data_IF_028023415464
#
_entry.id   IF_028023415464
#
_cell.length_a   1.000
_cell.length_b   1.000
_cell.length_c   1.000
_cell.angle_alpha   90.00
_cell.angle_beta   90.00
_cell.angle_gamma   90.00
#
_symmetry.space_group_name_H-M   'P 1'
#
loop_
_entity.id
_entity.type
_entity.pdbx_description
1 polymer ?
#
# COMPACT_ATOMS: atom_id res chain seq x y z
N UNK A 1 30.48 -50.60 31.06
CA UNK A 1 29.82 -49.61 30.30
C UNK A 1 29.36 -48.13 31.28
N UNK A 2 29.64 -46.90 30.34
CA UNK A 2 29.50 -46.10 31.39
C UNK A 2 28.34 -45.52 30.07
N UNK A 3 27.29 -45.00 30.92
CA UNK A 3 25.87 -44.57 30.33
C UNK A 3 26.08 -42.87 30.21
N UNK A 4 25.91 -42.58 29.11
CA UNK A 4 25.54 -41.26 28.64
C UNK A 4 24.26 -40.60 29.18
N UNK A 5 24.32 -39.88 29.61
CA UNK A 5 23.13 -38.80 29.99
C UNK A 5 22.56 -38.04 28.90
N UNK A 6 22.14 -37.99 27.75
CA UNK A 6 21.73 -36.97 26.95
C UNK A 6 21.06 -35.31 27.51
N UNK A 7 21.60 -34.98 28.24
CA UNK A 7 20.50 -33.51 28.37
C UNK A 7 20.20 -32.57 27.29
N UNK A 8 18.88 -32.81 27.53
CA UNK A 8 18.21 -31.98 25.72
C UNK A 8 17.83 -30.62 26.86
N UNK A 9 18.66 -29.39 26.67
CA UNK A 9 18.66 -28.17 26.75
C UNK A 9 17.00 -27.80 25.70
N UNK A 10 15.52 -28.07 26.54
CA UNK A 10 15.08 -27.06 25.72
C UNK A 10 15.09 -25.45 26.09
N UNK A 11 15.76 -25.19 24.97
CA UNK A 11 15.59 -23.16 24.91
C UNK A 11 14.33 -22.86 24.54
N UNK A 12 13.51 -22.09 26.04
CA UNK A 12 12.38 -21.41 26.11
C UNK A 12 12.83 -20.28 25.17
N UNK A 13 11.80 -20.27 23.89
CA UNK A 13 12.29 -19.17 23.12
C UNK A 13 10.57 -18.22 23.65
N UNK A 14 11.03 -17.43 24.58
CA UNK A 14 10.71 -15.98 25.55
C UNK A 14 10.20 -15.86 24.12
N UNK A 15 8.57 -15.48 23.25
CA UNK A 15 8.30 -14.20 22.70
C UNK A 15 8.27 -13.28 23.46
N UNK A 16 9.65 -12.43 23.69
CA UNK A 16 9.19 -10.97 24.17
C UNK A 16 8.03 -10.18 23.27
N UNK A 17 7.30 -10.05 23.64
CA UNK A 17 6.25 -8.80 23.04
C UNK A 17 7.17 -7.31 22.67
N UNK A 18 7.50 -7.52 21.51
CA UNK A 18 8.78 -6.58 20.71
C UNK A 18 8.37 -5.16 21.15
N UNK A 19 9.04 -4.55 21.68
CA UNK A 19 9.12 -2.90 21.88
C UNK A 19 10.04 -2.52 20.73
N UNK A 20 9.11 -1.88 19.96
CA UNK A 20 9.84 -1.05 18.57
C UNK A 20 11.12 -0.25 19.27
N UNK A 21 12.08 -0.58 19.38
CA UNK A 21 13.51 0.40 19.70
C UNK A 21 13.50 0.96 18.82
N UNK A 22 13.72 2.40 18.73
CA UNK A 22 14.49 3.71 17.85
C UNK A 22 15.87 3.12 17.67
N UNK A 23 15.57 2.21 16.47
CA UNK A 23 17.25 1.87 16.40
C UNK A 23 17.37 2.70 15.13
N UNK A 24 18.06 3.57 14.81
CA UNK A 24 18.22 4.89 13.84
C UNK A 24 18.46 4.03 12.22
N UNK A 25 18.48 2.75 12.11
CA UNK A 25 18.51 2.28 10.87
C UNK A 25 17.53 1.10 10.88
N UNK A 26 16.10 0.95 11.21
CA UNK A 26 15.11 0.55 11.10
C UNK A 26 14.85 0.96 9.53
N UNK A 27 14.80 0.56 8.36
CA UNK A 27 14.23 0.55 7.03
C UNK A 27 12.31 0.85 7.48
N UNK A 28 11.97 1.97 6.92
CA UNK A 28 10.72 2.28 7.12
C UNK A 28 10.02 3.46 6.32
N UNK A 29 8.99 3.71 6.47
CA UNK A 29 8.21 5.09 6.22
C UNK A 29 8.47 6.30 7.33
N UNK A 30 8.75 7.33 7.09
CA UNK A 30 9.24 8.15 8.14
C UNK A 30 7.88 9.29 8.41
N UNK A 31 7.90 9.58 9.33
CA UNK A 31 7.05 10.58 9.86
C UNK A 31 7.37 11.68 10.92
N UNK A 32 6.85 12.85 10.40
CA UNK A 32 7.38 13.77 11.05
C UNK A 32 6.45 14.60 12.21
N UNK A 33 7.42 15.37 13.19
CA UNK A 33 6.51 15.58 14.22
C UNK A 33 5.55 16.89 13.73
N UNK A 34 4.33 17.43 13.65
CA UNK A 34 3.98 18.60 12.90
C UNK A 34 3.90 19.74 14.20
N UNK A 35 4.16 20.84 13.94
CA UNK A 35 4.82 21.86 14.67
C UNK A 35 4.18 22.99 14.17
N UNK A 36 3.50 23.91 14.71
CA UNK A 36 2.66 25.13 14.12
C UNK A 36 1.20 24.92 13.48
N UNK A 37 0.27 25.82 13.90
CA UNK A 37 -1.08 25.69 12.92
C UNK A 37 -0.61 25.89 11.87
N UNK A 38 -0.25 26.69 11.35
CA UNK A 38 0.48 26.96 10.04
C UNK A 38 0.34 26.01 8.51
N UNK A 39 1.39 25.04 9.63
CA UNK A 39 1.83 23.90 8.84
C UNK A 39 0.94 22.58 9.22
N UNK A 40 -0.59 22.59 9.98
CA UNK A 40 -1.20 21.46 9.33
C UNK A 40 -1.72 21.44 7.96
N UNK A 41 -1.56 20.77 7.16
CA UNK A 41 -1.72 20.57 5.68
C UNK A 41 -3.11 20.34 5.62
N UNK A 42 -3.64 21.08 4.44
CA UNK A 42 -5.49 20.25 4.11
C UNK A 42 -5.32 18.96 4.06
N UNK A 43 -4.78 17.97 3.41
CA UNK A 43 -4.57 16.84 3.44
C UNK A 43 -3.31 16.14 3.38
N UNK A 44 -3.34 14.72 4.28
CA UNK A 44 -2.22 13.76 4.56
C UNK A 44 -2.57 12.62 4.89
N UNK A 45 -1.71 11.79 5.34
CA UNK A 45 -1.47 11.16 6.39
C UNK A 45 -0.54 11.16 7.42
N UNK A 46 -1.11 11.23 8.98
CA UNK A 46 -0.76 11.38 10.14
C UNK A 46 -1.07 9.95 11.18
N UNK A 47 0.02 10.14 12.18
CA UNK A 47 -0.39 9.41 13.21
C UNK A 47 -0.61 10.25 13.97
N UNK A 48 -1.69 9.91 15.08
CA UNK A 48 -2.26 10.36 16.09
C UNK A 48 -1.45 9.74 17.44
N UNK A 49 -0.48 10.31 18.28
CA UNK A 49 -0.14 10.36 19.38
C UNK A 49 -0.40 11.02 20.79
N UNK A 50 -0.12 10.19 21.57
CA UNK A 50 -0.45 10.68 23.30
C UNK A 50 0.97 10.23 23.68
N UNK A 51 2.00 11.90 24.08
CA UNK A 51 2.91 11.61 24.86
C UNK A 51 2.82 11.41 26.15
N UNK A 52 3.89 11.14 26.55
CA UNK A 52 3.75 11.13 28.71
C UNK A 52 5.77 11.65 28.83
N UNK A 53 5.91 12.82 29.15
CA UNK A 53 6.72 13.26 29.88
C UNK A 53 7.60 12.32 30.64
N UNK A 54 9.04 12.34 31.04
CA UNK A 54 9.84 11.39 31.47
C UNK A 54 9.10 11.63 32.91
N UNK A 55 8.70 12.05 33.70
CA UNK A 55 8.20 12.47 35.15
C UNK A 55 7.10 11.41 35.11
N UNK A 56 6.15 10.86 33.88
CA UNK A 56 5.01 10.50 34.00
C UNK A 56 5.20 9.02 33.20
N UNK A 57 6.72 8.78 33.10
CA UNK A 57 7.30 7.15 32.39
C UNK A 57 7.64 7.47 31.64
N UNK A 58 8.14 8.75 30.50
CA UNK A 58 8.30 8.96 29.09
C UNK A 58 8.13 8.05 28.18
N UNK A 59 7.04 8.06 27.55
CA UNK A 59 6.67 7.42 26.53
C UNK A 59 5.60 7.78 25.34
N UNK A 60 6.05 7.06 23.89
CA UNK A 60 5.30 7.85 23.06
C UNK A 60 4.33 6.67 22.55
N UNK A 61 2.53 6.91 22.68
CA UNK A 61 1.65 5.81 21.95
C UNK A 61 0.83 6.65 21.01
N UNK A 62 1.22 5.57 20.38
CA UNK A 62 0.56 5.42 19.04
C UNK A 62 -1.22 4.92 18.72
N UNK A 63 -2.08 6.25 18.33
CA UNK A 63 -3.60 5.21 18.33
C UNK A 63 -3.76 4.66 17.41
N UNK A 64 -4.50 3.22 17.66
CA UNK A 64 -4.44 1.97 16.79
C UNK A 64 -5.80 1.57 16.83
N UNK A 65 -6.21 1.76 15.72
CA UNK A 65 -7.43 1.01 15.52
C UNK A 65 -8.18 -0.21 15.67
N UNK A 66 -6.69 -1.08 15.61
CA UNK A 66 -6.79 -2.67 15.99
C UNK A 66 -7.23 -2.82 17.57
N UNK A 67 -6.83 -1.40 18.44
CA UNK A 67 -7.36 -1.81 19.59
C UNK A 67 -8.66 -1.10 20.22
N UNK A 68 -9.41 -0.90 19.05
CA UNK A 68 -10.98 0.09 19.14
C UNK A 68 -11.69 -1.12 20.09
N UNK A 69 -12.29 -0.31 21.36
CA UNK A 69 -12.95 -1.08 22.31
C UNK A 69 -14.12 -0.43 22.78
N UNK A 70 -15.56 -0.31 22.79
CA UNK A 70 -16.71 0.31 23.70
C UNK A 70 -16.10 1.35 22.73
N UNK A 71 -15.87 1.95 22.18
CA UNK A 71 -15.54 3.87 22.02
C UNK A 71 -14.32 4.09 22.31
N UNK A 72 -13.23 3.36 23.16
CA UNK A 72 -12.42 3.93 22.86
C UNK A 72 -10.83 3.13 22.61
N UNK A 73 -10.04 3.61 22.27
CA UNK A 73 -8.92 3.09 21.85
C UNK A 73 -7.70 3.22 22.24
N UNK A 74 -7.23 1.78 22.93
CA UNK A 74 -5.94 1.26 23.69
C UNK A 74 -4.53 2.29 22.65
N UNK A 75 -3.68 3.26 23.50
CA UNK A 75 -2.42 3.55 22.77
C UNK A 75 -1.55 2.11 22.33
N UNK A 76 -1.05 2.33 21.36
CA UNK A 76 -0.21 0.86 20.92
C UNK A 76 1.39 1.83 21.55
N UNK A 77 2.14 1.09 22.13
CA UNK A 77 3.31 1.70 22.83
C UNK A 77 4.20 1.96 21.86
N UNK A 78 4.96 3.05 21.02
CA UNK A 78 5.60 3.18 20.09
C UNK A 78 7.55 2.69 20.77
N UNK A 79 7.81 3.95 21.60
CA UNK A 79 9.02 4.27 22.26
C UNK A 79 8.70 4.42 23.94
N UNK A 80 9.61 4.30 24.30
CA UNK A 80 10.28 4.64 25.90
C UNK A 80 11.00 6.29 25.34
N UNK A 81 10.77 7.45 25.96
CA UNK A 81 11.36 8.45 25.89
C UNK A 81 12.16 9.07 27.00
N UNK A 82 13.33 9.51 26.77
CA UNK A 82 14.05 10.28 27.97
C UNK A 82 14.20 11.60 27.74
N UNK A 83 13.38 12.03 27.34
CA UNK A 83 13.68 13.77 27.50
C UNK A 83 11.87 14.07 27.55
N UNK A 84 12.27 15.33 27.78
CA UNK A 84 10.71 16.10 28.10
C UNK A 84 9.76 16.65 26.90
N UNK A 85 10.20 15.98 25.78
CA UNK A 85 9.31 16.63 24.48
C UNK A 85 9.43 15.38 23.89
N UNK A 86 8.36 15.41 22.50
CA UNK A 86 8.09 13.82 21.91
C UNK A 86 9.10 13.84 20.74
N UNK A 87 9.46 12.65 20.44
CA UNK A 87 10.30 12.96 19.13
C UNK A 87 10.23 13.73 18.13
N UNK A 88 10.95 14.08 17.35
CA UNK A 88 11.01 15.09 16.41
C UNK A 88 10.73 14.23 15.14
N UNK A 89 10.51 13.26 14.92
CA UNK A 89 10.57 12.29 13.75
C UNK A 89 10.74 10.70 14.61
N UNK A 90 9.77 10.01 13.88
CA UNK A 90 9.44 8.63 13.73
C UNK A 90 9.89 7.45 12.68
N UNK A 91 10.19 6.59 12.93
CA UNK A 91 10.27 5.28 11.66
C UNK A 91 9.64 4.60 11.82
N UNK A 92 8.27 4.21 11.18
CA UNK A 92 8.02 2.63 10.94
C UNK A 92 8.25 2.08 9.81
N UNK A 93 7.91 0.36 9.85
CA UNK A 93 8.38 -0.43 8.93
C UNK A 93 6.74 -0.26 8.57
N UNK A 94 6.57 -0.52 7.43
CA UNK A 94 5.37 -0.49 6.52
C UNK A 94 4.40 -1.90 6.75
N UNK A 95 5.06 -3.14 7.63
CA UNK A 95 4.22 -4.21 7.85
C UNK A 95 3.43 -3.74 9.69
N UNK A 96 4.06 -2.77 9.91
CA UNK A 96 3.94 -2.57 11.27
C UNK A 96 2.42 -1.46 11.37
N UNK A 97 1.87 -0.51 9.99
CA UNK A 97 1.03 0.52 10.08
C UNK A 97 0.11 -0.07 9.84
N UNK A 98 -0.82 -0.93 9.95
CA UNK A 98 -1.65 -1.42 10.13
C UNK A 98 -2.52 -0.75 11.30
N UNK A 99 -3.87 -0.41 11.02
CA UNK A 99 -4.68 0.98 11.81
C UNK A 99 -4.25 1.90 12.57
N UNK A 100 -2.93 2.26 12.14
CA UNK A 100 -2.18 3.54 12.42
C UNK A 100 -2.31 4.89 11.62
N UNK A 101 -2.53 4.54 10.52
CA UNK A 101 -2.45 6.03 9.61
C UNK A 101 -3.67 6.22 9.61
N UNK A 102 -3.55 7.65 9.56
CA UNK A 102 -5.16 8.24 9.27
C UNK A 102 -4.57 9.10 8.53
N UNK A 103 -6.16 9.11 7.35
CA UNK A 103 -5.73 10.18 6.34
C UNK A 103 -6.95 11.40 6.63
N UNK A 104 -5.95 12.61 6.84
CA UNK A 104 -6.96 13.96 6.82
C UNK A 104 -7.50 14.43 5.57
N UNK A 105 -8.84 14.55 5.48
CA UNK A 105 -9.28 14.89 4.20
C UNK A 105 -9.74 16.18 4.74
N UNK A 106 -9.46 17.53 4.11
CA UNK A 106 -9.67 18.71 4.09
C UNK A 106 -11.24 18.64 3.18
N UNK A 107 -12.54 19.38 3.79
CA UNK A 107 -14.05 19.33 3.49
C UNK A 107 -14.52 20.70 3.21
N UNK A 108 -13.80 21.78 3.64
CA UNK A 108 -14.17 22.94 3.52
C UNK A 108 -13.49 24.00 4.18
N UNK A 109 -13.00 24.86 3.01
CA UNK A 109 -12.50 26.19 3.69
C UNK A 109 -13.11 27.64 3.94
N UNK A 110 -13.38 27.72 4.73
CA UNK A 110 -14.00 28.43 5.53
C UNK A 110 -12.61 29.36 6.01
N UNK A 111 -12.40 30.25 6.16
CA UNK A 111 -10.83 31.24 5.85
C UNK A 111 -10.80 31.09 7.84
N UNK A 112 -11.44 30.75 8.73
CA UNK A 112 -11.21 30.80 9.60
C UNK A 112 -11.31 29.04 10.63
N UNK A 113 -11.54 28.02 10.35
CA UNK A 113 -12.33 27.09 10.19
C UNK A 113 -11.79 25.88 9.55
N UNK A 114 -10.73 24.89 9.63
CA UNK A 114 -10.73 23.91 8.96
C UNK A 114 -11.42 22.89 9.56
N UNK A 115 -12.07 22.26 8.29
CA UNK A 115 -12.60 21.22 9.04
C UNK A 115 -12.21 19.75 8.22
N UNK A 116 -12.37 18.54 8.83
CA UNK A 116 -11.76 17.52 8.22
C UNK A 116 -12.56 16.11 8.42
N UNK A 117 -12.40 15.41 7.57
CA UNK A 117 -12.76 14.07 8.06
C UNK A 117 -11.79 12.99 7.72
N UNK A 118 -11.60 12.70 8.76
CA UNK A 118 -10.40 11.51 9.59
C UNK A 118 -10.73 10.01 8.73
N UNK A 119 -9.99 8.98 7.84
CA UNK A 119 -10.05 8.51 7.56
C UNK A 119 -9.48 7.23 8.04
N UNK A 120 -9.63 5.86 8.13
CA UNK A 120 -8.92 4.87 8.12
C UNK A 120 -8.92 3.83 7.60
N UNK A 121 -8.44 2.53 6.39
CA UNK A 121 -8.51 1.67 5.95
C UNK A 121 -10.21 2.13 4.94
N UNK A 122 -10.14 3.24 4.71
CA UNK A 122 -11.43 3.83 3.97
C UNK A 122 -13.22 4.22 4.72
N UNK A 123 -13.10 4.00 6.29
CA UNK A 123 -13.70 4.12 6.96
C UNK A 123 -13.48 5.16 7.59
N UNK A 124 -14.47 6.07 7.93
CA UNK A 124 -14.43 7.38 8.90
C UNK A 124 -14.38 7.15 10.06
N UNK A 125 -13.53 8.20 10.87
CA UNK A 125 -13.77 8.18 12.24
C UNK A 125 -14.72 8.98 12.58
N UNK A 126 -15.79 8.41 13.42
CA UNK A 126 -17.12 9.04 13.84
C UNK A 126 -17.20 9.32 15.46
N UNK A 127 -17.61 10.07 15.84
CA UNK A 127 -18.38 10.62 17.02
C UNK A 127 -19.84 9.89 16.80
N UNK A 128 -19.97 8.81 17.73
CA UNK A 128 -21.25 8.06 17.82
C UNK A 128 -22.08 8.86 18.77
N UNK A 129 -21.47 9.36 19.66
CA UNK A 129 -22.24 9.61 21.30
C UNK A 129 -21.04 10.55 22.18
N UNK A 130 -21.39 11.33 22.80
CA UNK A 130 -20.59 12.10 23.65
C UNK A 130 -19.50 11.24 24.20
N UNK A 131 -19.48 10.25 24.04
CA UNK A 131 -18.09 9.42 24.89
C UNK A 131 -17.20 8.32 23.98
N UNK A 132 -18.03 8.21 23.27
CA UNK A 132 -17.68 7.08 22.04
C UNK A 132 -17.40 7.26 20.63
N UNK A 133 -16.60 6.65 20.07
CA UNK A 133 -15.39 7.02 18.53
C UNK A 133 -15.99 5.52 18.03
N UNK A 134 -15.96 5.59 16.77
CA UNK A 134 -16.04 4.35 16.04
C UNK A 134 -15.74 4.60 14.48
N UNK A 135 -15.11 3.42 13.56
CA UNK A 135 -15.22 3.43 12.38
C UNK A 135 -16.43 3.21 11.24
N UNK A 136 -16.80 4.14 10.29
CA UNK A 136 -17.74 3.62 9.68
C UNK A 136 -17.42 4.30 8.35
N UNK A 137 -18.31 3.07 7.49
CA UNK A 137 -18.43 2.86 6.43
C UNK A 137 -19.18 3.87 6.06
N UNK A 138 -19.85 4.65 6.48
CA UNK A 138 -20.74 5.87 5.42
C UNK A 138 -20.42 7.15 6.05
N UNK A 139 -20.49 8.17 5.45
CA UNK A 139 -19.87 9.77 5.69
C UNK A 139 -21.08 10.53 6.42
N UNK A 140 -20.90 11.16 7.45
CA UNK A 140 -22.10 11.32 7.98
C UNK A 140 -21.77 12.40 8.67
N UNK A 141 -22.54 13.54 9.87
CA UNK A 141 -22.34 14.94 9.90
C UNK A 141 -21.68 14.61 11.05
N UNK A 142 -21.60 13.29 11.79
CA UNK A 142 -20.94 12.91 13.25
C UNK A 142 -19.45 12.47 12.56
N UNK A 143 -19.04 12.41 11.36
CA UNK A 143 -17.70 12.26 11.14
C UNK A 143 -16.84 13.11 10.69
N UNK A 144 -16.73 14.64 11.05
CA UNK A 144 -16.91 16.00 10.72
C UNK A 144 -16.04 16.53 11.92
N UNK A 145 -14.52 16.84 11.37
CA UNK A 145 -13.33 17.39 12.98
C UNK A 145 -12.99 18.42 12.48
N UNK A 146 -12.92 19.36 13.81
CA UNK A 146 -11.79 20.65 13.66
C UNK A 146 -10.60 20.21 13.96
N UNK A 147 -10.00 20.75 13.32
CA UNK A 147 -8.39 20.84 14.26
C UNK A 147 -7.84 22.16 14.60
N UNK A 148 -7.29 22.12 15.72
CA UNK A 148 -7.00 23.40 16.48
C UNK A 148 -5.85 23.12 17.45
N UNK A 149 -5.00 24.31 17.26
CA UNK A 149 -3.48 24.11 17.91
C UNK A 149 -4.25 24.46 19.36
N UNK A 150 -3.19 23.74 20.09
CA UNK A 150 -2.95 23.53 21.72
C UNK A 150 -1.99 24.62 22.06
N UNK A 151 -0.53 24.02 21.79
CA UNK A 151 0.92 24.84 22.18
C UNK A 151 1.27 24.44 20.43
N UNK A 152 2.56 24.79 20.21
CA UNK A 152 3.32 24.25 18.96
C UNK A 152 3.52 23.07 18.57
N UNK A 153 3.15 22.28 19.25
CA UNK A 153 3.11 21.02 18.96
C UNK A 153 2.31 19.98 19.68
N UNK A 154 1.31 20.70 19.97
CA UNK A 154 -0.04 19.99 20.35
C UNK A 154 -1.09 20.21 19.83
N UNK A 155 -2.20 19.67 19.44
CA UNK A 155 -3.29 19.58 18.98
C UNK A 155 -4.52 19.12 19.54
N UNK A 156 -5.49 19.47 19.05
CA UNK A 156 -6.87 18.95 19.54
C UNK A 156 -7.63 18.80 18.24
N UNK A 157 -8.24 17.75 18.19
CA UNK A 157 -9.34 16.83 17.54
C UNK A 157 -10.62 17.05 18.04
N UNK A 158 -11.47 18.07 17.85
CA UNK A 158 -12.72 18.60 18.07
C UNK A 158 -13.70 17.69 17.52
N UNK A 159 -14.80 17.70 18.27
CA UNK A 159 -15.78 17.01 17.16
C UNK A 159 -16.54 18.29 16.64
N UNK A 160 -16.91 18.73 15.74
CA UNK A 160 -17.52 20.03 15.01
C UNK A 160 -18.83 20.49 15.53
N UNK A 161 -19.68 19.34 15.84
CA UNK A 161 -21.14 19.36 16.38
C UNK A 161 -21.67 20.24 18.00
N UNK A 162 -20.33 19.59 18.97
CA UNK A 162 -20.55 19.68 20.24
C UNK A 162 -19.29 20.13 21.31
N UNK A 163 -18.03 20.71 20.04
CA UNK A 163 -16.71 20.76 20.62
C UNK A 163 -16.10 18.91 21.86
N UNK A 164 -16.53 17.98 21.92
CA UNK A 164 -16.30 16.96 22.24
C UNK A 164 -14.76 16.32 21.75
N UNK A 165 -13.95 16.58 22.39
CA UNK A 165 -12.24 16.31 21.67
C UNK A 165 -11.90 14.89 21.92
N UNK A 166 -11.04 14.45 20.87
CA UNK A 166 -10.37 13.13 21.18
C UNK A 166 -9.23 13.33 22.28
N UNK A 167 -9.23 12.72 23.10
CA UNK A 167 -8.29 12.96 24.17
C UNK A 167 -6.98 11.38 24.50
N UNK A 168 -6.19 11.49 24.69
CA UNK A 168 -5.18 10.54 25.10
C UNK A 168 -5.27 10.67 26.74
N UNK A 169 -5.67 9.84 27.79
CA UNK A 169 -5.65 8.98 29.31
C UNK A 169 -4.27 8.81 29.92
N UNK A 170 -3.58 9.60 29.74
CA UNK A 170 -2.46 9.09 30.27
C UNK A 170 -1.62 7.24 31.46
N UNK A 171 -3.07 7.99 32.58
CA UNK A 171 -3.25 6.76 33.28
C UNK A 171 -3.52 5.18 32.67
N UNK A 172 -4.80 5.28 31.66
CA UNK A 172 -5.15 4.04 31.55
C UNK A 172 -4.14 4.12 29.96
N UNK A 173 -3.36 5.02 29.33
CA UNK A 173 -3.20 5.05 28.06
C UNK A 173 -4.34 4.48 27.03
N UNK A 174 -4.94 5.27 26.88
CA UNK A 174 -6.28 5.30 26.32
C UNK A 174 -6.74 6.44 25.43
N UNK A 175 -7.04 6.67 23.96
CA UNK A 175 -7.71 7.96 23.62
C UNK A 175 -9.24 7.19 23.61
N UNK A 176 -9.70 8.69 23.70
CA UNK A 176 -11.22 8.53 23.74
C UNK A 176 -11.77 9.91 24.08
N UNK A 177 -13.56 10.00 23.51
CA UNK A 177 -14.06 11.04 23.69
C UNK A 177 -13.72 11.89 24.78
N UNK A 178 -13.71 13.08 25.04
CA UNK A 178 -13.34 13.95 26.26
C UNK A 178 -14.23 15.01 26.29
N UNK A 179 -14.70 15.90 27.25
CA UNK A 179 -15.04 17.01 27.71
C UNK A 179 -14.07 18.00 27.82
N UNK A 180 -13.21 17.34 28.66
CA UNK A 180 -12.49 17.84 29.39
C UNK A 180 -11.10 19.28 28.89
N UNK A 181 -10.58 19.98 29.34
CA UNK A 181 -9.92 20.85 29.41
C UNK A 181 -8.50 21.00 28.82
N UNK A 182 -7.78 19.88 28.90
CA UNK A 182 -6.51 19.00 28.17
C UNK A 182 -6.23 17.51 27.70
N UNK A 183 -6.88 17.46 26.54
CA UNK A 183 -6.25 16.25 25.87
C UNK A 183 -5.68 16.87 24.49
N UNK A 184 -4.42 17.04 24.97
CA UNK A 184 -3.63 17.45 23.64
C UNK A 184 -3.06 16.10 23.28
N UNK A 185 -2.52 16.13 22.03
CA UNK A 185 -2.26 14.87 21.16
C UNK A 185 -1.39 15.74 20.35
N UNK A 186 0.00 14.94 20.13
CA UNK A 186 0.65 15.15 18.94
C UNK A 186 0.30 14.42 17.34
N UNK A 187 0.61 15.41 16.21
CA UNK A 187 0.66 14.73 14.85
C UNK A 187 1.45 14.58 14.18
N UNK A 188 1.45 13.50 14.28
CA UNK A 188 3.33 13.06 13.20
C UNK A 188 2.99 12.87 11.36
N UNK A 189 3.03 13.87 10.63
CA UNK A 189 3.01 13.50 9.38
C UNK A 189 3.52 12.60 8.81
N UNK A 190 3.16 11.80 7.52
CA UNK A 190 4.04 10.87 6.57
C UNK A 190 4.61 11.64 5.59
N UNK A 191 6.28 12.14 5.53
CA UNK A 191 6.60 12.26 4.79
C UNK A 191 7.51 11.62 3.66
N UNK A 192 7.89 10.41 4.20
CA UNK A 192 8.51 9.63 2.83
C UNK A 192 7.60 8.22 3.58
N UNK A 193 7.69 7.21 2.16
CA UNK A 193 7.06 6.18 1.86
C UNK A 193 8.14 5.04 1.68
N UNK A 194 8.26 4.10 2.56
CA UNK A 194 9.48 2.83 2.02
C UNK A 194 9.05 1.78 1.19
N UNK A 195 9.82 2.08 0.08
CA UNK A 195 9.30 0.78 -0.54
C UNK A 195 10.76 0.05 -0.98
N UNK A 196 10.19 -1.72 -1.12
CA UNK A 196 10.96 -2.75 -1.32
C UNK A 196 10.75 -3.02 -2.76
N UNK A 197 12.22 -2.78 -3.52
CA UNK A 197 12.38 -3.49 -4.93
C UNK A 197 12.80 -5.03 -4.72
N UNK A 198 12.00 -5.72 -5.06
CA UNK A 198 12.25 -7.44 -5.07
C UNK A 198 13.59 -7.80 -5.66
N UNK A 199 13.68 -9.54 -5.97
CA UNK A 199 14.60 -9.78 -7.05
C UNK A 199 13.97 -9.69 -8.68
N UNK A 200 12.83 -9.55 -8.90
CA UNK A 200 12.05 -8.97 -9.82
C UNK A 200 12.57 -7.96 -10.19
N UNK A 201 13.24 -6.56 -9.79
CA UNK A 201 13.60 -5.52 -10.20
C UNK A 201 12.42 -4.53 -10.01
N UNK A 202 10.76 -4.62 -9.97
CA UNK A 202 10.12 -4.03 -9.57
C UNK A 202 9.06 -4.13 -9.01
N UNK A 203 8.39 -2.85 -8.36
CA UNK A 203 7.58 -2.66 -7.56
C UNK A 203 6.10 -1.79 -8.01
N UNK A 204 4.98 -1.43 -7.46
CA UNK A 204 4.03 -0.70 -7.94
C UNK A 204 3.95 0.30 -6.95
N UNK A 205 3.64 1.76 -7.56
CA UNK A 205 3.22 3.09 -6.21
C UNK A 205 1.96 3.56 -6.77
N UNK A 206 1.28 4.01 -5.67
CA UNK A 206 0.48 5.61 -5.87
C UNK A 206 0.08 5.98 -4.58
N UNK A 207 -0.30 7.38 -4.26
CA UNK A 207 -0.40 8.04 -3.60
C UNK A 207 -1.77 9.17 -4.04
N UNK A 208 -2.75 9.10 -3.41
CA UNK A 208 -3.87 10.13 -4.08
C UNK A 208 -3.59 11.31 -3.54
N UNK A 209 -2.88 11.90 -2.56
CA UNK A 209 -2.86 12.79 -1.86
C UNK A 209 -1.47 13.83 -1.62
N UNK A 210 -0.45 13.15 -2.60
CA UNK A 210 0.42 13.62 -2.19
C UNK A 210 1.22 13.61 -3.82
N UNK A 211 1.98 14.31 -3.99
CA UNK A 211 3.02 14.13 -4.86
C UNK A 211 4.38 13.44 -4.54
N UNK A 212 5.12 12.97 -5.26
CA UNK A 212 6.22 12.00 -4.70
C UNK A 212 7.50 12.18 -5.64
N UNK A 213 8.59 11.96 -4.90
CA UNK A 213 9.76 12.60 -5.55
C UNK A 213 10.17 11.22 -5.92
N UNK A 214 11.13 11.06 -6.82
CA UNK A 214 11.75 9.47 -6.91
C UNK A 214 13.05 9.07 -6.48
N UNK A 215 13.61 8.59 -5.80
CA UNK A 215 14.58 8.56 -5.15
C UNK A 215 15.94 7.98 -6.39
N UNK A 216 17.17 7.92 -6.54
CA UNK A 216 18.47 7.86 -7.10
C UNK A 216 18.13 6.08 -7.22
N UNK A 217 18.33 5.55 -7.97
CA UNK A 217 18.64 4.14 -8.57
C UNK A 217 16.89 3.60 -8.77
N UNK A 218 16.22 4.33 -9.15
CA UNK A 218 14.79 4.18 -9.20
C UNK A 218 14.44 4.48 -10.46
N UNK A 219 13.46 4.33 -11.60
CA UNK A 219 12.64 4.51 -12.46
C UNK A 219 11.18 4.45 -12.08
N UNK A 220 10.07 4.99 -13.01
CA UNK A 220 8.67 4.98 -12.70
C UNK A 220 8.41 4.70 -13.66
N UNK A 221 7.52 4.29 -14.43
CA UNK A 221 6.50 4.42 -15.56
C UNK A 221 4.94 4.17 -15.45
N UNK A 222 4.36 5.18 -16.16
CA UNK A 222 3.15 5.19 -16.64
C UNK A 222 2.66 4.49 -18.16
N UNK A 223 1.34 3.72 -18.07
CA UNK A 223 0.93 3.16 -19.44
C UNK A 223 0.03 3.43 -19.59
N UNK A 224 -0.31 2.83 -21.41
CA UNK A 224 -1.29 3.11 -22.27
C UNK A 224 -1.38 1.81 -22.90
N UNK A 225 -3.07 1.59 -23.55
CA UNK A 225 -2.90 1.02 -24.50
C UNK A 225 -3.03 0.97 -25.59
N UNK A 226 -1.93 0.36 -26.66
CA UNK A 226 -2.14 0.46 -28.18
C UNK A 226 -2.51 -0.89 -29.06
N UNK A 227 -2.79 -0.49 -30.17
CA UNK A 227 -3.65 -1.81 -31.07
C UNK A 227 -3.00 -1.66 -32.20
N UNK A 228 -2.20 -2.57 -32.38
CA UNK A 228 -1.42 -2.96 -33.76
C UNK A 228 -2.32 -4.13 -34.21
N UNK A 229 -3.41 -3.86 -35.46
CA UNK A 229 -3.85 -5.03 -36.05
C UNK A 229 -4.76 -5.63 -34.49
N UNK A 230 -4.23 -6.84 -34.93
CA UNK A 230 -5.51 -7.98 -33.82
C UNK A 230 -4.60 -7.43 -32.54
N UNK A 231 -3.99 -6.99 -32.40
CA UNK A 231 -2.97 -7.43 -31.14
C UNK A 231 -2.65 -6.23 -30.01
N UNK A 232 -3.37 -6.65 -29.37
CA UNK A 232 -3.19 -5.49 -28.25
C UNK A 232 -1.79 -5.23 -27.06
N UNK A 233 -1.25 -3.88 -27.26
CA UNK A 233 -0.40 -3.89 -26.61
C UNK A 233 -0.14 -3.09 -25.43
N UNK A 234 0.71 -3.19 -24.35
CA UNK A 234 0.81 -2.30 -22.99
C UNK A 234 2.01 -1.60 -23.25
N UNK A 235 1.88 -0.43 -23.62
CA UNK A 235 3.25 0.53 -23.50
C UNK A 235 3.81 1.76 -22.67
N UNK A 236 4.64 1.76 -22.79
CA UNK A 236 5.15 2.86 -21.46
C UNK A 236 4.55 4.57 -22.46
N UNK A 237 3.90 5.05 -21.30
CA UNK A 237 3.09 6.25 -21.95
C UNK A 237 3.99 7.75 -21.55
N UNK A 238 4.90 7.63 -20.21
CA UNK A 238 5.95 8.38 -19.71
C UNK A 238 6.45 7.79 -18.95
N UNK A 239 7.82 8.19 -18.75
CA UNK A 239 8.88 7.25 -17.84
C UNK A 239 9.32 8.58 -16.82
N UNK A 240 9.72 8.86 -15.98
CA UNK A 240 10.36 9.27 -14.72
C UNK A 240 11.68 8.70 -14.20
N UNK A 241 12.52 9.69 -14.23
CA UNK A 241 14.17 9.56 -14.11
C UNK A 241 13.92 9.79 -12.16
N UNK A 242 15.39 9.44 -11.77
CA UNK A 242 15.62 10.02 -10.61
C UNK A 242 15.41 11.61 -10.04
N UNK A 243 14.71 11.89 -9.21
CA UNK A 243 14.63 13.26 -8.68
C UNK A 243 13.26 13.94 -9.43
N UNK A 244 12.49 12.88 -10.52
CA UNK A 244 11.43 13.66 -11.07
C UNK A 244 10.61 13.57 -10.19
N UNK A 245 9.50 14.17 -10.50
CA UNK A 245 7.86 14.10 -9.36
C UNK A 245 7.14 13.69 -9.95
N UNK A 246 6.05 12.58 -9.22
CA UNK A 246 5.37 12.16 -9.80
C UNK A 246 4.15 11.86 -9.33
N UNK A 247 3.28 13.08 -10.29
CA UNK A 247 1.90 13.36 -9.67
C UNK A 247 1.47 12.70 -8.55
N UNK A 248 0.40 13.41 -7.51
CA UNK A 248 -0.57 13.13 -6.45
C UNK A 248 -1.40 11.99 -7.76
N UNK A 249 -2.19 11.02 -7.55
CA UNK A 249 -3.23 10.50 -8.06
C UNK A 249 -2.49 9.98 -9.49
N UNK A 250 -1.67 9.53 -9.30
CA UNK A 250 -0.41 9.16 -10.57
C UNK A 250 -0.20 7.88 -10.36
N UNK A 251 -0.84 6.54 -10.32
CA UNK A 251 -0.54 5.16 -10.51
C UNK A 251 1.08 4.91 -11.42
N UNK A 252 2.07 4.21 -11.01
CA UNK A 252 3.00 3.88 -11.66
C UNK A 252 3.37 2.38 -11.57
N UNK A 253 4.60 1.60 -12.32
CA UNK A 253 5.25 0.80 -11.88
C UNK A 253 6.78 1.38 -11.72
N UNK A 254 7.22 1.16 -10.41
CA UNK A 254 8.65 1.15 -9.95
C UNK A 254 9.72 0.45 -10.42
N UNK A 255 10.94 0.49 -11.20
CA UNK A 255 11.72 -0.34 -11.70
C UNK A 255 12.99 0.31 -10.92
N UNK A 256 13.99 -0.58 -10.66
CA UNK A 256 15.55 -0.57 -9.68
C UNK A 256 15.97 -1.89 -9.39
N UNK A 257 17.47 -1.62 -8.58
CA UNK A 257 18.14 -3.11 -8.34
C UNK A 257 17.42 -3.41 -7.17
N UNK A 258 17.10 -4.79 -6.80
CA UNK A 258 16.75 -4.79 -5.68
C UNK A 258 17.50 -4.60 -4.06
N UNK A 259 16.57 -3.65 -3.27
CA UNK A 259 17.24 -3.45 -2.42
C UNK A 259 15.78 -2.05 -1.88
N UNK A 260 15.72 -1.86 -0.77
CA UNK A 260 14.89 -0.60 0.16
C UNK A 260 15.25 1.03 -0.52
N UNK A 261 14.25 1.36 -0.79
CA UNK A 261 14.32 2.55 -0.70
C UNK A 261 13.45 3.77 -0.05
N UNK A 262 13.63 5.07 -0.05
CA UNK A 262 12.72 5.55 0.23
C UNK A 262 12.00 7.02 -0.84
N UNK A 263 10.92 7.03 -1.00
CA UNK A 263 10.22 7.38 -1.94
C UNK A 263 9.68 9.39 -0.41
N UNK A 264 10.27 10.56 -1.31
CA UNK A 264 10.09 11.91 -0.54
C UNK A 264 8.19 11.92 -1.14
N UNK A 265 7.41 12.07 0.12
CA UNK A 265 6.14 12.75 -0.22
C UNK A 265 6.17 14.32 -0.09
N UNK A 266 5.75 14.92 -0.52
CA UNK A 266 5.91 16.11 -1.37
C UNK A 266 4.32 16.97 -1.16
N UNK A 267 3.78 18.10 -0.92
CA UNK A 267 2.31 18.55 -1.11
C UNK A 267 2.13 18.61 -2.76
N UNK A 268 0.69 18.53 -2.66
CA UNK A 268 0.04 18.47 -4.32
C UNK A 268 0.26 19.42 -4.62
N UNK A 269 1.37 19.70 -5.82
CA UNK A 269 1.38 20.85 -6.67
C UNK A 269 1.23 20.70 -8.45
N UNK A 270 1.65 19.68 -8.70
CA UNK A 270 1.86 19.15 -9.28
C UNK A 270 0.46 19.24 -10.25
N UNK A 271 0.25 19.67 -11.48
CA UNK A 271 -1.63 20.14 -12.08
C UNK A 271 -1.07 18.72 -13.13
N UNK A 272 -0.27 18.13 -13.77
CA UNK A 272 0.14 17.40 -14.91
C UNK A 272 -0.52 16.09 -15.34
N UNK A 273 -1.01 15.75 -16.04
CA UNK A 273 -1.89 14.05 -15.91
C UNK A 273 -1.60 13.31 -17.12
N UNK A 274 -1.25 12.31 -17.60
CA UNK A 274 -0.50 11.34 -18.16
C UNK A 274 -1.73 10.36 -18.35
N UNK A 275 -1.70 9.77 -19.57
CA UNK A 275 -2.77 8.70 -20.04
C UNK A 275 -1.86 8.08 -19.12
N UNK A 276 -2.70 6.73 -18.29
CA UNK A 276 -2.40 6.23 -17.59
C UNK A 276 -3.49 5.28 -17.45
N UNK A 277 -3.66 3.70 -17.95
CA UNK A 277 -4.32 2.84 -17.26
C UNK A 277 -4.32 1.92 -16.04
N UNK A 278 -3.08 2.40 -15.93
CA UNK A 278 -2.74 1.58 -14.32
C UNK A 278 -3.76 2.82 -13.15
N UNK A 279 -4.08 1.24 -12.23
CA UNK A 279 -5.15 2.37 -10.93
C UNK A 279 -4.47 2.14 -9.76
N UNK A 280 -4.70 2.82 -8.97
CA UNK A 280 -3.68 2.79 -7.38
C UNK A 280 -5.14 2.71 -5.93
N UNK A 281 -4.44 1.94 -4.74
CA UNK A 281 -5.16 2.23 -3.67
C UNK A 281 -4.31 2.68 -2.69
N UNK A 282 -5.07 3.96 -1.71
CA UNK A 282 -4.36 3.78 -0.65
C UNK A 282 -3.98 3.27 0.61
N UNK A 283 -5.02 2.17 0.57
CA UNK A 283 -5.16 1.28 1.42
C UNK A 283 -5.05 -0.48 1.06
N UNK A 284 -4.82 -1.48 1.43
CA UNK A 284 -5.25 -2.81 1.06
C UNK A 284 -6.85 -2.96 0.73
N UNK A 285 -7.23 -3.29 -0.63
CA UNK A 285 -8.40 -3.55 -1.28
C UNK A 285 -8.51 -4.75 -1.84
N UNK A 286 -9.32 -5.51 -2.02
CA UNK A 286 -9.66 -6.45 -2.91
C UNK A 286 -10.23 -5.75 -3.91
N UNK A 287 -9.85 -6.22 -5.37
CA UNK A 287 -9.99 -6.02 -6.57
C UNK A 287 -10.94 -6.71 -7.24
N UNK A 288 -12.22 -6.96 -7.41
CA UNK A 288 -13.30 -7.59 -7.62
C UNK A 288 -13.23 -7.80 -8.91
N UNK A 289 -13.84 -8.49 -9.67
CA UNK A 289 -14.09 -8.42 -10.99
C UNK A 289 -15.46 -7.46 -11.32
N UNK A 290 -15.05 -6.94 -12.45
CA UNK A 290 -16.21 -6.51 -13.26
C UNK A 290 -16.43 -6.78 -14.50
N UNK A 291 -17.70 -6.53 -15.04
CA UNK A 291 -18.40 -6.90 -16.08
C UNK A 291 -18.09 -6.21 -17.62
N UNK A 292 -17.09 -4.79 -17.03
CA UNK A 292 -17.21 -3.68 -18.47
C UNK A 292 -15.24 -4.36 -18.70
N UNK A 293 -14.71 -4.34 -17.35
CA UNK A 293 -13.49 -4.24 -17.04
C UNK A 293 -12.63 -5.58 -16.84
N UNK A 294 -11.30 -5.60 -16.69
CA UNK A 294 -10.17 -6.78 -17.02
C UNK A 294 -9.58 -5.94 -16.04
N UNK A 295 -9.14 -6.22 -14.35
CA UNK A 295 -8.01 -6.44 -13.83
C UNK A 295 -6.75 -6.97 -13.83
N UNK A 296 -5.68 -6.68 -13.86
CA UNK A 296 -4.22 -6.96 -13.60
C UNK A 296 -3.32 -6.59 -12.60
N UNK A 297 -2.82 -8.02 -11.72
CA UNK A 297 -1.78 -7.50 -11.17
C UNK A 297 -0.42 -8.11 -11.53
N UNK A 298 0.40 -6.93 -11.20
CA UNK A 298 2.00 -7.12 -11.21
C UNK A 298 2.46 -8.36 -10.46
N UNK A 299 3.13 -9.22 -11.10
CA UNK A 299 3.91 -10.57 -10.54
C UNK A 299 4.51 -11.61 -11.68
N UNK A 300 4.93 -12.37 -11.46
CA UNK A 300 5.65 -12.92 -12.03
C UNK A 300 4.34 -14.22 -12.99
N UNK A 301 5.30 -14.83 -13.67
CA UNK A 301 4.37 -16.47 -14.78
C UNK A 301 4.87 -17.10 -13.65
N UNK A 302 3.90 -18.11 -14.46
CA UNK A 302 3.22 -19.22 -13.30
C UNK A 302 4.88 -20.07 -13.13
N UNK A 303 6.20 -19.93 -13.84
CA UNK A 303 6.98 -20.69 -14.14
C UNK A 303 8.24 -19.90 -12.99
N UNK A 304 7.43 -18.49 -12.54
CA UNK A 304 8.29 -17.24 -11.60
C UNK A 304 9.37 -17.14 -12.49
N UNK A 305 9.49 -16.69 -13.98
CA UNK A 305 9.76 -16.29 -14.98
C UNK A 305 10.57 -14.55 -15.33
N UNK A 306 8.98 -14.83 -15.88
CA UNK A 306 8.60 -13.02 -16.60
C UNK A 306 7.92 -12.50 -15.79
N UNK A 307 7.97 -11.17 -15.52
CA UNK A 307 7.68 -10.32 -14.97
C UNK A 307 6.53 -9.79 -15.62
N UNK A 308 5.15 -9.40 -15.37
CA UNK A 308 4.18 -8.68 -16.17
C UNK A 308 3.13 -8.55 -15.30
N UNK A 309 1.74 -8.07 -15.89
CA UNK A 309 0.85 -8.08 -15.70
C UNK A 309 0.09 -9.08 -15.93
N UNK A 310 -0.89 -9.63 -14.96
CA UNK A 310 -1.18 -11.20 -14.71
C UNK A 310 -2.90 -10.84 -14.99
N UNK A 311 -3.83 -11.68 -15.69
CA UNK A 311 -5.17 -11.58 -15.35
C UNK A 311 -5.88 -12.12 -14.29
N UNK A 312 -5.99 -11.18 -12.77
CA UNK A 312 -5.98 -12.05 -11.78
C UNK A 312 -5.61 -12.66 -11.04
N UNK A 313 -6.03 -13.79 -10.67
CA UNK A 313 -5.30 -14.84 -10.03
C UNK A 313 -5.06 -16.05 -11.13
N UNK A 314 -4.79 -15.93 -12.52
CA UNK A 314 -4.50 -16.63 -13.47
C UNK A 314 -6.28 -16.66 -14.15
N UNK A 315 -6.88 -16.48 -14.03
CA UNK A 315 -8.65 -16.74 -14.31
C UNK A 315 -9.32 -15.55 -14.66
N UNK A 316 -8.72 -14.79 -14.12
CA UNK A 316 -9.55 -13.13 -13.47
C UNK A 316 -10.61 -13.01 -11.81
N UNK A 317 -9.86 -14.00 -11.25
CA UNK A 317 -10.22 -14.11 -10.19
C UNK A 317 -10.11 -12.81 -9.32
N UNK A 318 -11.06 -12.14 -8.16
CA UNK A 318 -10.71 -11.03 -7.60
C UNK A 318 -9.07 -11.39 -7.01
N UNK A 319 -8.18 -10.23 -6.67
CA UNK A 319 -7.18 -10.25 -5.87
C UNK A 319 -7.00 -9.10 -5.08
N UNK A 320 -6.07 -9.39 -4.38
CA UNK A 320 -5.58 -8.15 -2.82
C UNK A 320 -4.24 -7.30 -3.70
N UNK A 321 -4.99 -5.98 -4.09
CA UNK A 321 -3.87 -4.73 -3.72
C UNK A 321 -3.14 -4.59 -2.70
N UNK A 322 -2.38 -3.80 -2.40
CA UNK A 322 -1.59 -3.75 -1.45
C UNK A 322 -2.01 -2.45 -1.10
N UNK A 323 -2.05 -1.60 -0.26
CA UNK A 323 -1.87 -0.31 0.48
C UNK A 323 -0.50 0.21 -0.50
N UNK A 324 -1.08 1.43 -1.35
CA UNK A 324 0.07 2.40 -2.02
C UNK A 324 0.19 1.49 -3.54
N UNK A 325 -0.21 0.38 -3.67
CA UNK A 325 0.30 -0.07 -4.69
C UNK A 325 -0.88 0.01 -6.23
N UNK A 326 -0.64 -0.51 -7.15
CA UNK A 326 -1.19 -0.42 -8.02
C UNK A 326 -1.22 -1.27 -9.26
N UNK A 327 -2.37 -1.38 -9.96
CA UNK A 327 -2.59 -2.52 -10.68
C UNK A 327 -3.36 -2.52 -12.06
N UNK A 328 -3.21 -2.98 -12.99
CA UNK A 328 -3.69 -2.61 -14.17
C UNK A 328 -5.36 -2.87 -14.51
N UNK A 329 -6.00 -1.69 -15.38
CA UNK A 329 -7.39 -1.88 -15.69
C UNK A 329 -7.32 -1.56 -16.67
N UNK A 330 -8.36 -2.33 -17.21
CA UNK A 330 -8.36 -2.39 -19.04
C UNK A 330 -10.00 -2.71 -19.16
N UNK A 331 -10.27 -2.18 -20.62
CA UNK A 331 -11.69 -2.07 -20.72
C UNK A 331 -12.02 -3.61 -21.29
N UNK A 332 -13.31 -4.75 -21.34
CA UNK A 332 -12.69 -5.29 -22.35
C UNK A 332 -13.13 -5.00 -23.43
N UNK A 333 -11.94 -5.44 -24.70
CA UNK A 333 -12.71 -5.56 -25.53
C UNK A 333 -13.61 -6.82 -26.38
N UNK A 334 -14.56 -6.11 -27.34
CA UNK A 334 -14.74 -7.17 -27.92
C UNK A 334 -13.96 -8.25 -28.92
N UNK A 335 -12.66 -7.63 -29.20
CA UNK A 335 -11.76 -8.70 -29.62
C UNK A 335 -10.59 -9.54 -29.44
N UNK A 336 -10.67 -10.20 -27.64
CA UNK A 336 -10.00 -10.80 -27.46
C UNK A 336 -9.76 -10.75 -25.87
N UNK A 337 -9.18 -12.28 -25.28
CA UNK A 337 -8.93 -12.78 -24.06
C UNK A 337 -7.70 -12.49 -23.72
N UNK A 338 -6.84 -11.03 -23.82
CA UNK A 338 -5.27 -11.16 -23.21
C UNK A 338 -5.74 -11.58 -22.00
N UNK A 339 -4.54 -12.33 -21.37
CA UNK A 339 -4.52 -12.90 -20.34
C UNK A 339 -3.56 -12.15 -19.13
N UNK A 340 -2.66 -11.87 -20.16
CA UNK A 340 -1.33 -11.17 -19.89
C UNK A 340 -0.30 -10.09 -20.46
N UNK A 341 0.27 -9.17 -19.48
CA UNK A 341 1.23 -8.25 -20.34
C UNK A 341 2.41 -8.75 -19.69
N UNK A 342 3.61 -8.90 -20.10
CA UNK A 342 4.89 -9.61 -20.02
C UNK A 342 5.56 -8.48 -19.87
N UNK A 343 6.13 -7.13 -18.79
CA UNK A 343 7.40 -6.56 -19.21
C UNK A 343 8.79 -7.53 -20.08
N UNK A 344 9.25 -6.08 -21.15
CA UNK A 344 10.47 -5.91 -21.34
C UNK A 344 11.40 -5.85 -20.22
N UNK A 345 12.94 -6.14 -20.24
CA UNK A 345 13.52 -5.86 -19.49
C UNK A 345 13.94 -4.51 -19.31
N UNK A 346 13.44 -3.42 -20.42
CA UNK A 346 13.60 -1.72 -20.37
C UNK A 346 12.63 -1.54 -19.98
N UNK A 347 11.35 -2.47 -19.50
CA UNK A 347 10.30 -1.73 -19.03
C UNK A 347 9.48 -0.50 -20.09
N UNK A 348 9.94 -0.80 -21.48
CA UNK A 348 9.24 0.08 -22.66
C UNK A 348 7.64 -0.16 -22.63
N UNK A 349 7.77 -1.67 -23.21
CA UNK A 349 6.71 -2.08 -24.07
C UNK A 349 6.33 -3.62 -23.46
N UNK A 350 5.01 -4.21 -23.20
CA UNK A 350 4.73 -5.31 -22.92
C UNK A 350 3.68 -6.01 -24.27
N UNK A 351 4.11 -7.22 -24.73
CA UNK A 351 3.27 -7.81 -25.26
C UNK A 351 1.95 -8.60 -25.03
N UNK A 352 0.67 -8.12 -25.34
CA UNK A 352 -0.75 -8.55 -24.93
C UNK A 352 -0.62 -10.31 -25.50
N UNK A 353 -0.56 -11.61 -24.53
CA UNK A 353 -0.95 -12.34 -24.07
C UNK A 353 -2.30 -13.10 -24.06
N UNK A 354 -2.81 -13.48 -25.51
CA UNK A 354 -3.59 -13.91 -25.74
C UNK A 354 -3.45 -15.50 -25.03
N UNK A 355 -4.31 -16.35 -24.67
CA UNK A 355 -4.38 -17.16 -24.11
C UNK A 355 -4.84 -18.78 -25.77
N UNK A 356 -3.81 -18.74 -26.11
CA UNK A 356 -4.10 -19.89 -27.14
C UNK A 356 -5.00 -20.94 -26.45
N UNK A 357 -6.33 -21.16 -27.57
CA UNK A 357 -7.48 -21.81 -27.19
C UNK A 357 -6.35 -23.15 -28.09
N UNK A 358 -5.82 -24.13 -27.08
CA UNK A 358 -5.62 -25.28 -27.70
C UNK A 358 -7.38 -25.65 -28.13
N UNK A 359 -7.03 -25.69 -29.26
CA UNK A 359 -8.48 -26.25 -29.99
C UNK A 359 -8.31 -27.93 -29.72
N UNK A 360 -8.82 -28.22 -28.75
CA UNK A 360 -9.21 -29.79 -28.17
C UNK A 360 -9.88 -30.78 -29.07
N UNK A 361 -9.82 -30.01 -30.63
CA UNK A 361 -9.93 -30.73 -31.96
C UNK A 361 -9.10 -30.68 -32.83
N UNK A 362 -7.60 -30.44 -32.20
CA UNK A 362 -6.91 -31.00 -33.63
C UNK A 362 -6.71 -32.28 -33.54
N UNK A 363 -7.14 -33.32 -34.53
CA UNK A 363 -6.73 -34.13 -34.32
C UNK A 363 -5.14 -34.40 -34.41
N UNK A 364 -4.76 -35.58 -33.85
CA UNK A 364 -3.51 -35.51 -33.07
C UNK A 364 -2.52 -35.39 -34.23
N UNK A 365 -1.86 -34.79 -34.46
CA UNK A 365 -0.31 -33.88 -35.15
C UNK A 365 0.15 -35.35 -35.41
N UNK A 366 0.45 -35.92 -36.31
CA UNK A 366 2.11 -36.85 -35.65
C UNK A 366 3.23 -36.64 -36.80
N UNK A 367 4.15 -36.19 -35.64
CA UNK A 367 6.05 -35.64 -36.25
C UNK A 367 6.34 -36.94 -36.71
N UNK A 368 7.71 -36.88 -37.46
CA UNK A 368 8.59 -38.30 -37.40
C UNK A 368 10.08 -37.39 -36.20
N UNK A 369 10.85 -37.81 -36.25
CA UNK A 369 12.14 -37.41 -35.22
C UNK A 369 12.73 -36.10 -35.63
N UNK A 370 12.28 -35.66 -37.01
CA UNK A 370 13.06 -34.75 -37.59
C UNK A 370 11.81 -33.44 -37.83
N UNK A 371 10.91 -33.72 -37.18
CA UNK A 371 9.78 -32.49 -36.50
C UNK A 371 8.82 -32.18 -38.02
N UNK A 372 9.16 -33.12 -38.99
CA UNK A 372 8.01 -33.48 -40.17
C UNK A 372 6.97 -33.63 -40.06
N UNK A 373 5.84 -33.36 -39.81
CA UNK A 373 4.41 -33.63 -40.26
C UNK A 373 4.16 -34.92 -40.86
N UNK A 374 3.91 -35.72 -40.22
CA UNK A 374 3.07 -37.00 -41.40
C UNK A 374 1.98 -37.51 -40.88
N UNK A 375 1.21 -37.86 -42.18
CA UNK A 375 -0.10 -38.34 -42.15
C UNK A 375 -0.39 -39.75 -42.39
N UNK A 376 0.53 -40.51 -42.62
CA UNK A 376 0.86 -42.01 -42.91
C UNK A 376 2.14 -42.26 -42.29
N UNK A 377 2.16 -42.28 -41.07
CA UNK A 377 3.47 -42.79 -40.02
C UNK A 377 3.46 -44.72 -41.09
N UNK A 378 4.83 -44.75 -41.31
CA UNK A 378 5.32 -46.07 -41.90
C UNK A 378 5.75 -46.60 -40.28
N UNK A 379 6.86 -47.84 -40.68
CA UNK A 379 7.66 -48.44 -39.30
C UNK A 379 8.80 -47.19 -38.66
N UNK A 380 8.78 -47.36 -37.40
CA UNK A 380 9.78 -45.77 -36.73
C UNK A 380 9.04 -45.22 -35.53
N UNK A 381 9.98 -44.08 -34.57
CA UNK A 381 9.40 -43.24 -33.88
C UNK A 381 8.91 -41.89 -34.10
N UNK A 382 7.60 -41.81 -33.86
CA UNK A 382 6.54 -40.55 -34.40
C UNK A 382 6.46 -40.23 -32.70
N UNK A 383 6.58 -38.83 -32.58
CA UNK A 383 6.08 -37.59 -31.75
C UNK A 383 4.62 -37.48 -32.01
N UNK A 384 3.46 -37.90 -31.19
CA UNK A 384 1.83 -37.80 -30.90
C UNK A 384 1.84 -36.73 -29.50
N UNK A 385 0.78 -35.63 -29.65
CA UNK A 385 0.61 -34.99 -28.42
C UNK A 385 2.46 -34.85 -27.57
N UNK A 386 3.09 -34.72 -28.04
CA UNK A 386 4.26 -33.84 -27.40
C UNK A 386 4.92 -35.81 -26.42
N UNK A 387 4.35 -36.69 -27.12
CA UNK A 387 4.94 -38.33 -26.67
C UNK A 387 5.44 -38.69 -27.88
N UNK A 388 5.92 -39.90 -27.33
CA UNK A 388 6.99 -40.78 -28.21
C UNK A 388 6.49 -41.88 -28.09
N UNK A 389 6.09 -42.52 -29.58
CA UNK A 389 5.58 -43.79 -30.40
C UNK A 389 6.21 -44.37 -31.08
N UNK A 390 6.41 -45.80 -30.72
CA UNK A 390 6.89 -46.77 -31.80
C UNK A 390 6.09 -47.53 -33.00
N UNK A 391 6.08 -47.39 -34.17
CA UNK A 391 4.70 -47.87 -34.60
C UNK A 391 5.58 -49.08 -35.74
#
# INVERSE_FOLDING_TARGET
>A
MKKTTLTILMTFILFASGYAQSNENVFGSTYKLVKGYSKVPSDGIYLIAGYLSEDSGGSLYLMSSDSLNNGEIKGKLYTKVTTDAPPAKIVLDESSLSGLEYRFNNTLTDKNIRKFRITLKGQYLTNVSNSRIEFQGTRTNNSLWILSEADPDKYRIRFYNNGNKIAFTADTKVFKIAKAYNPDINLYRKVSHAIKIGKTGYSTFYYSTNDAKLPEGLTAYTYSIKQDGDVTKLVSSHQFNAGDTIPANCAVVVKGKPGDYSIDLLEPTSTEKYENVLKGTNYEKVIENDANKRYYMLSLDNKGENVGFYWGAADGRAFTNKAHGAYLAIEKSANGKVTSFVLNPEGECATGITSVKTDSKMASAIYDLSGRRTVNPSHGFYIINGKKYLK
#
